data_IF_268902416283
#
_entry.id   IF_268902416283
#
_cell.length_a   1.000
_cell.length_b   1.000
_cell.length_c   1.000
_cell.angle_alpha   90.00
_cell.angle_beta   90.00
_cell.angle_gamma   90.00
#
_symmetry.space_group_name_H-M   'P 1'
#
loop_
_entity.id
_entity.type
_entity.pdbx_description
1 polymer ?
#
# COMPACT_ATOMS: atom_id res chain seq x y z
N UNK A 1 -3.50 3.40 27.76
CA UNK A 1 -2.74 3.83 27.16
C UNK A 1 -1.95 2.95 26.89
N UNK A 2 -2.37 3.20 25.24
CA UNK A 2 -1.82 2.68 24.04
C UNK A 2 -0.52 2.10 23.73
N UNK A 3 0.44 1.55 23.56
CA UNK A 3 1.81 1.40 23.58
C UNK A 3 2.36 1.38 22.43
N UNK A 4 2.43 2.27 21.26
CA UNK A 4 2.87 2.24 19.90
C UNK A 4 4.51 2.32 20.01
N UNK A 5 5.07 1.23 19.22
CA UNK A 5 6.34 1.58 18.84
C UNK A 5 7.02 2.40 17.74
N UNK A 6 6.77 3.75 18.62
CA UNK A 6 7.21 5.12 17.55
C UNK A 6 8.79 4.98 17.79
N UNK A 7 9.53 5.50 16.48
CA UNK A 7 10.92 5.63 16.86
C UNK A 7 11.21 7.14 16.04
N UNK A 8 11.77 8.36 16.95
CA UNK A 8 12.06 8.89 16.46
C UNK A 8 13.18 9.21 16.02
N UNK A 9 13.21 10.13 14.97
CA UNK A 9 14.55 10.28 13.89
C UNK A 9 15.17 12.27 15.08
N UNK A 10 16.00 12.23 16.01
CA UNK A 10 16.11 13.73 16.26
C UNK A 10 16.98 14.34 15.43
N UNK A 11 16.99 15.79 14.86
CA UNK A 11 17.48 16.59 13.51
C UNK A 11 18.13 17.62 14.13
N UNK A 12 18.35 16.95 15.72
CA UNK A 12 19.13 18.34 16.25
C UNK A 12 20.84 17.78 16.36
N UNK A 13 21.60 18.74 15.43
CA UNK A 13 23.43 18.44 15.34
C UNK A 13 23.82 18.05 14.18
N UNK A 14 23.68 18.39 12.43
CA UNK A 14 24.43 17.53 12.00
C UNK A 14 25.47 17.83 11.45
N UNK A 15 26.30 18.14 12.73
CA UNK A 15 27.88 18.19 12.94
C UNK A 15 28.18 16.79 13.83
N UNK A 16 27.37 16.23 14.25
CA UNK A 16 28.11 14.88 15.48
C UNK A 16 27.13 14.04 15.74
N UNK A 17 26.79 12.77 15.03
CA UNK A 17 26.51 12.16 15.51
C UNK A 17 26.53 10.56 14.58
N UNK A 18 27.32 10.03 15.38
CA UNK A 18 27.23 7.58 15.08
C UNK A 18 26.02 7.45 15.00
N UNK A 19 25.47 6.66 14.11
CA UNK A 19 24.20 5.80 14.26
C UNK A 19 24.70 4.77 14.69
N UNK A 20 24.66 4.24 16.19
CA UNK A 20 24.55 3.71 16.82
C UNK A 20 23.30 3.24 16.58
N UNK A 21 23.14 1.84 16.31
CA UNK A 21 21.50 0.87 16.39
C UNK A 21 21.00 0.89 14.95
N UNK A 22 21.07 -0.15 14.72
CA UNK A 22 20.51 -0.52 13.09
C UNK A 22 21.75 -0.16 12.01
N UNK A 23 22.57 -1.00 12.33
CA UNK A 23 23.73 -1.63 11.33
C UNK A 23 24.83 -2.26 11.55
N UNK A 24 24.00 -3.63 12.57
CA UNK A 24 25.66 -4.88 12.37
C UNK A 24 25.96 -5.68 11.15
N UNK A 25 27.14 -5.21 10.96
CA UNK A 25 27.95 -5.98 9.86
C UNK A 25 28.27 -5.10 8.77
N UNK A 26 29.09 -3.94 9.09
CA UNK A 26 29.81 -3.66 7.58
C UNK A 26 31.29 -3.22 8.24
N UNK A 27 32.21 -3.40 7.74
CA UNK A 27 33.52 -3.80 8.32
C UNK A 27 34.14 -2.31 7.91
N UNK A 28 34.86 -1.64 9.33
CA UNK A 28 34.96 0.21 8.92
C UNK A 28 35.87 0.39 7.67
N UNK A 29 34.98 0.91 6.95
CA UNK A 29 35.99 1.93 6.27
C UNK A 29 35.76 3.32 6.67
N UNK A 30 37.56 3.72 7.13
CA UNK A 30 37.43 5.36 7.51
C UNK A 30 36.34 6.01 6.59
N UNK A 31 35.71 7.01 7.19
CA UNK A 31 35.60 8.28 6.72
C UNK A 31 36.45 9.14 6.39
N UNK A 32 37.44 9.31 5.55
CA UNK A 32 37.86 10.30 4.97
C UNK A 32 37.70 11.76 5.26
N UNK A 33 38.08 12.84 6.04
CA UNK A 33 37.69 14.20 5.68
C UNK A 33 38.92 14.39 4.82
N UNK A 34 38.20 14.23 3.45
CA UNK A 34 39.21 14.75 2.07
C UNK A 34 38.16 16.09 1.54
N UNK A 35 39.31 17.22 1.32
CA UNK A 35 39.48 18.22 0.18
C UNK A 35 38.11 18.96 -0.22
N UNK A 36 38.07 20.43 -0.39
CA UNK A 36 36.87 20.87 -0.67
C UNK A 36 36.93 20.71 -2.39
N UNK A 37 36.16 19.89 -2.58
CA UNK A 37 35.39 19.74 -4.20
C UNK A 37 35.07 21.15 -4.71
N UNK A 38 35.48 21.46 -5.65
CA UNK A 38 35.32 22.85 -6.39
C UNK A 38 33.58 22.78 -6.87
N UNK A 39 32.85 23.39 -6.23
CA UNK A 39 31.11 23.59 -6.65
C UNK A 39 31.04 23.98 -8.22
N UNK A 40 30.26 22.86 -8.92
CA UNK A 40 29.85 23.34 -10.25
C UNK A 40 29.28 24.78 -10.26
N UNK A 41 30.05 25.61 -11.39
CA UNK A 41 29.57 27.32 -11.85
C UNK A 41 27.94 27.08 -11.54
N UNK A 42 27.02 25.74 -12.42
CA UNK A 42 25.79 25.96 -12.32
C UNK A 42 24.92 25.42 -11.11
N UNK A 43 25.99 25.23 -10.02
CA UNK A 43 24.78 24.49 -8.80
C UNK A 43 23.67 25.73 -7.94
N UNK A 44 24.82 27.12 -8.12
CA UNK A 44 24.09 28.11 -7.24
C UNK A 44 22.95 28.61 -8.39
N UNK A 45 22.63 28.37 -9.62
CA UNK A 45 21.75 28.90 -10.11
C UNK A 45 20.66 27.68 -9.85
N UNK A 46 20.92 26.48 -10.02
CA UNK A 46 19.82 25.81 -9.28
C UNK A 46 19.16 25.96 -7.72
N UNK A 47 20.57 26.48 -6.98
CA UNK A 47 20.02 26.69 -5.62
C UNK A 47 18.86 27.68 -5.50
N UNK A 48 19.25 29.20 -6.30
CA UNK A 48 18.31 29.95 -6.63
C UNK A 48 16.87 29.70 -7.02
N UNK A 49 16.95 28.85 -8.11
CA UNK A 49 15.63 28.26 -8.83
C UNK A 49 14.95 27.29 -7.70
N UNK A 50 15.47 26.47 -7.09
CA UNK A 50 14.71 26.03 -5.70
C UNK A 50 13.94 27.00 -4.54
N UNK A 51 14.64 28.21 -4.55
CA UNK A 51 14.36 28.81 -3.61
C UNK A 51 12.78 29.35 -3.12
N UNK A 52 12.16 29.34 -4.44
CA UNK A 52 10.28 29.82 -4.59
C UNK A 52 9.83 28.42 -4.02
N UNK A 53 10.37 27.54 -4.05
CA UNK A 53 10.02 25.98 -3.76
C UNK A 53 10.03 25.91 -2.24
N UNK A 54 11.20 26.18 -1.62
CA UNK A 54 11.40 25.97 -0.27
C UNK A 54 10.69 27.18 0.68
N UNK A 55 10.84 28.31 0.35
CA UNK A 55 9.49 29.49 0.98
C UNK A 55 8.20 29.09 1.04
N UNK A 56 7.56 28.28 -0.35
CA UNK A 56 5.99 28.12 -0.66
C UNK A 56 6.16 26.93 0.97
N UNK A 57 6.55 25.89 0.76
CA UNK A 57 6.70 24.83 1.83
C UNK A 57 7.43 25.26 3.24
N UNK A 58 7.60 26.15 3.50
CA UNK A 58 8.21 26.06 4.37
C UNK A 58 6.92 26.18 6.28
N UNK A 59 7.38 25.55 7.20
CA UNK A 59 6.61 25.78 8.06
C UNK A 59 5.63 24.60 8.00
N UNK A 60 5.33 23.79 6.68
CA UNK A 60 4.31 22.97 6.71
C UNK A 60 4.03 21.84 6.59
N UNK A 61 3.14 21.32 7.51
CA UNK A 61 3.40 19.56 8.24
C UNK A 61 3.18 19.04 6.56
N UNK A 62 3.88 17.46 6.46
CA UNK A 62 4.02 16.89 5.10
C UNK A 62 3.57 15.45 6.01
N UNK A 63 2.82 14.33 5.20
CA UNK A 63 2.71 13.02 6.16
C UNK A 63 2.89 12.27 4.95
N UNK A 64 4.43 11.57 4.75
CA UNK A 64 4.59 10.92 4.26
C UNK A 64 4.62 9.46 4.15
N UNK A 65 3.72 8.52 3.32
CA UNK A 65 4.14 7.13 3.04
C UNK A 65 5.08 6.78 2.87
N UNK A 66 5.43 5.38 2.91
CA UNK A 66 6.85 5.29 2.51
C UNK A 66 7.04 3.44 2.78
N UNK A 67 6.65 2.63 1.69
CA UNK A 67 6.18 0.99 1.35
C UNK A 67 6.39 0.48 -0.16
N UNK A 68 6.31 -0.44 -0.07
CA UNK A 68 6.09 -0.70 -1.34
C UNK A 68 8.01 -1.57 -2.05
N UNK A 69 7.92 -1.21 -3.39
CA UNK A 69 8.89 -1.92 -4.23
C UNK A 69 10.28 -1.01 -3.31
N UNK A 70 9.84 0.33 -2.96
CA UNK A 70 11.05 1.24 -2.58
C UNK A 70 11.73 0.99 -1.45
N UNK A 71 11.42 -0.10 -0.47
CA UNK A 71 11.87 -0.80 0.55
C UNK A 71 12.70 -1.53 0.39
N UNK A 72 12.74 -2.32 -0.91
CA UNK A 72 13.82 -3.77 -1.13
C UNK A 72 15.09 -3.32 -1.57
N UNK A 73 15.38 -2.19 -2.25
CA UNK A 73 16.44 -1.72 -2.54
C UNK A 73 17.42 -0.75 -1.65
N UNK A 74 18.56 -1.40 -1.48
CA UNK A 74 19.40 -0.23 0.01
C UNK A 74 19.78 1.28 -1.16
N UNK A 75 19.74 1.15 -2.07
CA UNK A 75 20.07 2.82 -2.84
C UNK A 75 18.88 3.55 -2.95
N UNK A 76 17.79 2.57 -3.21
CA UNK A 76 16.19 3.67 -3.01
C UNK A 76 15.90 4.28 -1.32
N UNK A 77 16.24 2.98 -0.67
CA UNK A 77 16.26 3.45 1.21
C UNK A 77 17.22 4.66 1.40
N UNK A 78 18.36 4.72 0.88
CA UNK A 78 19.41 5.78 1.45
C UNK A 78 19.15 7.44 0.86
N UNK A 79 18.47 6.98 -0.71
CA UNK A 79 18.06 8.27 -1.00
C UNK A 79 16.95 8.79 -0.44
N UNK A 80 15.53 7.67 -0.09
CA UNK A 80 14.79 8.63 0.37
C UNK A 80 15.09 9.14 2.09
N UNK A 81 15.87 8.31 2.84
CA UNK A 81 16.05 8.98 4.02
C UNK A 81 17.18 10.37 3.53
N UNK A 82 17.97 10.30 2.54
CA UNK A 82 18.25 11.18 2.68
C UNK A 82 17.60 13.09 1.86
N UNK A 83 16.69 12.55 1.57
CA UNK A 83 15.46 13.07 1.27
C UNK A 83 14.47 13.70 1.98
N UNK A 84 14.16 12.75 2.90
CA UNK A 84 13.48 13.27 4.47
C UNK A 84 14.68 14.42 5.22
N UNK A 85 15.36 14.04 5.26
CA UNK A 85 16.65 15.07 5.92
C UNK A 85 16.48 16.29 5.37
N UNK A 86 17.12 16.47 4.14
CA UNK A 86 16.71 17.04 3.42
C UNK A 86 15.81 18.77 3.91
N UNK A 87 14.51 18.13 3.33
CA UNK A 87 13.06 18.25 3.37
C UNK A 87 12.78 18.87 4.78
N UNK A 88 13.49 18.19 5.45
CA UNK A 88 13.37 18.91 7.37
C UNK A 88 14.07 19.81 7.29
N UNK A 89 15.24 19.72 7.12
CA UNK A 89 16.58 21.04 6.94
C UNK A 89 16.35 22.30 6.55
N UNK A 90 15.24 22.17 5.37
CA UNK A 90 14.97 23.12 4.60
C UNK A 90 13.38 23.89 4.83
N UNK A 91 13.18 22.91 6.60
CA UNK A 91 11.92 23.75 7.39
C UNK A 91 10.70 23.14 7.09
N UNK A 92 10.67 21.97 6.50
CA UNK A 92 9.22 20.93 6.14
C UNK A 92 9.06 20.17 7.93
N UNK A 93 7.63 20.10 8.65
CA UNK A 93 7.31 19.35 9.44
C UNK A 93 7.16 18.26 8.59
N UNK A 94 7.82 16.92 8.85
CA UNK A 94 7.71 16.04 8.15
C UNK A 94 6.97 14.50 9.20
N UNK A 95 6.05 13.82 9.13
CA UNK A 95 5.93 12.71 9.72
C UNK A 95 6.10 11.48 8.70
N UNK A 96 6.98 10.32 8.86
CA UNK A 96 7.47 9.31 8.08
C UNK A 96 6.16 7.98 8.56
N UNK A 97 5.31 8.11 7.96
CA UNK A 97 4.82 6.44 8.04
C UNK A 97 5.15 5.33 7.37
N UNK A 98 5.48 4.12 7.75
CA UNK A 98 5.66 2.62 7.04
C UNK A 98 4.71 1.81 7.37
N UNK A 99 4.75 1.15 5.80
CA UNK A 99 4.44 -0.12 6.00
C UNK A 99 4.95 -1.07 6.46
N UNK A 100 4.32 -2.52 6.85
CA UNK A 100 5.60 -3.30 7.34
C UNK A 100 4.94 -5.16 6.93
N UNK A 101 4.33 -4.56 6.07
CA UNK A 101 3.38 -6.26 5.71
C UNK A 101 3.95 -7.51 6.05
N UNK A 102 4.81 -7.45 5.23
CA UNK A 102 5.99 -8.45 4.94
C UNK A 102 6.81 -9.07 6.18
N UNK A 103 7.49 -7.76 6.85
CA UNK A 103 7.99 -8.29 8.26
C UNK A 103 7.00 -8.46 9.15
N UNK A 104 5.91 -7.65 9.24
CA UNK A 104 5.03 -8.18 10.41
C UNK A 104 4.42 -9.80 10.55
N UNK A 105 4.49 -10.31 8.50
CA UNK A 105 4.08 -11.50 8.52
C UNK A 105 5.10 -12.94 8.62
N UNK A 106 6.11 -12.23 9.09
CA UNK A 106 7.50 -12.60 9.54
C UNK A 106 7.54 -12.82 11.62
N UNK A 107 7.22 -11.38 11.97
CA UNK A 107 7.12 -11.41 13.53
C UNK A 107 5.76 -12.21 13.91
N UNK A 108 4.82 -12.02 13.47
CA UNK A 108 3.71 -13.07 13.84
C UNK A 108 3.69 -14.57 13.69
N UNK A 109 4.42 -14.87 12.55
CA UNK A 109 5.26 -16.30 12.48
C UNK A 109 5.96 -16.93 13.96
N UNK A 110 6.95 -15.83 14.17
CA UNK A 110 7.60 -16.24 14.88
C UNK A 110 6.79 -16.44 16.74
N UNK A 111 6.19 -15.23 16.70
CA UNK A 111 5.00 -15.15 17.82
C UNK A 111 4.42 -16.61 18.08
N UNK A 112 4.07 -17.63 16.85
CA UNK A 112 3.24 -17.99 16.63
C UNK A 112 2.03 -17.58 16.97
N UNK A 113 1.61 -16.41 16.52
CA UNK A 113 0.16 -15.65 16.11
C UNK A 113 -0.11 -16.07 14.66
N UNK A 114 -1.17 -16.68 14.22
CA UNK A 114 -1.83 -16.93 12.72
C UNK A 114 -2.49 -15.23 12.52
N UNK A 115 -1.66 -14.60 11.51
CA UNK A 115 -2.75 -13.61 10.74
C UNK A 115 -3.53 -13.46 10.13
N UNK A 116 -4.83 -13.24 10.86
CA UNK A 116 -5.85 -13.26 9.76
C UNK A 116 -6.42 -12.61 8.81
N UNK A 117 -6.43 -13.42 7.72
CA UNK A 117 -7.01 -12.70 6.43
C UNK A 117 -8.32 -12.75 6.01
N UNK A 118 -9.26 -11.53 5.61
CA UNK A 118 -10.54 -11.98 5.58
C UNK A 118 -11.05 -10.91 4.33
N UNK A 119 -10.89 -12.19 3.68
CA UNK A 119 -11.53 -11.38 2.14
C UNK A 119 -10.60 -10.94 1.52
N UNK A 120 -8.98 -11.20 2.11
CA UNK A 120 -8.05 -10.31 1.22
C UNK A 120 -6.96 -9.46 2.28
N UNK A 121 -7.91 -8.30 2.83
CA UNK A 121 -6.49 -7.46 3.44
C UNK A 121 -6.85 -8.38 4.86
N UNK A 122 -5.78 -8.05 5.77
CA UNK A 122 -5.33 -8.61 6.61
C UNK A 122 -6.69 -7.99 7.57
N UNK A 123 -7.91 -8.74 8.32
CA UNK A 123 -8.97 -8.24 9.11
C UNK A 123 -8.55 -7.43 10.53
N UNK A 124 -8.43 -6.14 9.90
CA UNK A 124 -8.45 -5.63 11.67
C UNK A 124 -9.63 -4.45 11.85
N UNK A 125 -10.61 -4.40 12.05
CA UNK A 125 -11.63 -3.66 12.57
C UNK A 125 -11.36 -2.70 13.24
N UNK A 126 -10.73 -1.59 13.27
CA UNK A 126 -11.09 -0.43 14.36
C UNK A 126 -11.42 0.86 13.90
N UNK A 127 -12.43 1.13 15.00
CA UNK A 127 -13.02 2.17 14.54
C UNK A 127 -12.01 3.66 14.10
N UNK A 128 -12.32 4.37 12.96
CA UNK A 128 -11.36 5.36 12.73
C UNK A 128 -10.77 6.45 13.03
N UNK A 129 -11.84 6.76 14.15
CA UNK A 129 -11.39 7.84 15.07
C UNK A 129 -10.23 7.35 16.46
N UNK A 130 -10.24 6.19 16.40
CA UNK A 130 -9.00 5.40 17.44
C UNK A 130 -7.81 4.89 17.01
N UNK A 131 -7.75 5.01 15.45
CA UNK A 131 -6.65 4.56 14.58
C UNK A 131 -5.71 5.57 15.42
N UNK A 132 -6.08 6.67 14.93
CA UNK A 132 -5.17 8.27 15.86
C UNK A 132 -4.43 7.77 17.11
N UNK A 133 -5.78 7.68 17.89
CA UNK A 133 -5.09 7.41 19.35
C UNK A 133 -4.31 6.33 19.43
N UNK A 134 -4.41 4.94 18.14
CA UNK A 134 -3.29 3.92 18.90
C UNK A 134 -2.09 4.20 17.92
N UNK A 135 -2.46 5.08 17.29
CA UNK A 135 -0.74 5.84 16.48
C UNK A 135 -0.60 7.08 16.84
N UNK A 136 0.00 7.01 18.63
CA UNK A 136 -0.21 7.98 19.15
C UNK A 136 1.27 9.20 18.04
N UNK A 137 0.50 10.11 17.93
CA UNK A 137 1.03 11.62 16.83
C UNK A 137 1.06 12.35 17.76
N UNK A 138 2.24 12.60 18.67
CA UNK A 138 2.32 13.79 18.95
C UNK A 138 2.81 15.41 18.73
N UNK A 139 1.47 16.40 18.50
CA UNK A 139 2.10 17.46 18.05
C UNK A 139 3.52 18.37 17.79
N UNK A 140 4.09 18.31 19.34
CA UNK A 140 4.68 18.72 19.62
C UNK A 140 6.09 18.12 19.59
N UNK A 141 6.36 16.76 19.06
CA UNK A 141 7.07 16.12 18.36
C UNK A 141 7.24 16.67 16.95
N UNK A 142 6.51 17.07 16.32
CA UNK A 142 6.33 17.58 14.79
C UNK A 142 6.92 18.77 14.91
N UNK A 143 6.30 19.69 16.06
CA UNK A 143 6.83 21.08 16.47
C UNK A 143 8.19 21.48 16.36
N UNK A 144 8.69 20.08 17.42
CA UNK A 144 10.06 20.18 17.83
C UNK A 144 11.04 19.81 16.79
N UNK A 145 10.59 20.03 15.30
CA UNK A 145 12.03 19.59 14.35
C UNK A 145 12.40 18.36 14.56
N UNK A 146 11.56 16.88 15.09
CA UNK A 146 11.79 15.79 14.95
C UNK A 146 11.05 14.98 13.81
N UNK A 147 11.38 13.74 12.95
CA UNK A 147 10.46 13.90 11.96
C UNK A 147 10.32 12.33 12.86
N UNK A 148 8.76 12.23 12.94
CA UNK A 148 8.19 10.77 13.71
C UNK A 148 8.32 9.93 12.74
N UNK A 149 8.31 8.46 13.09
CA UNK A 149 8.87 7.54 11.95
C UNK A 149 7.50 6.17 12.84
N UNK A 150 6.50 6.28 11.66
CA UNK A 150 5.27 5.65 12.47
C UNK A 150 5.11 4.03 11.81
N UNK A 151 4.82 3.07 12.81
CA UNK A 151 4.23 2.04 11.45
C UNK A 151 3.27 1.73 11.64
N UNK A 152 2.16 1.23 10.68
CA UNK A 152 0.94 0.81 10.68
C UNK A 152 0.43 0.32 11.56
N UNK A 153 0.70 -0.17 12.93
CA UNK A 153 0.18 -1.16 13.94
C UNK A 153 -0.33 -0.41 15.01
N UNK A 154 -1.49 -0.60 15.65
CA UNK A 154 -1.96 -0.39 16.67
C UNK A 154 -2.51 -1.43 17.78
N UNK A 155 -2.81 -0.87 18.81
CA UNK A 155 -3.77 -2.04 19.71
C UNK A 155 -5.03 -1.38 20.49
N UNK A 156 -6.06 -2.18 20.52
CA UNK A 156 -7.10 -1.60 21.48
C UNK A 156 -6.97 -1.57 22.54
N UNK A 157 -8.07 -1.28 23.67
CA UNK A 157 -7.47 -1.10 25.26
C UNK A 157 -7.77 -2.59 26.13
N UNK A 158 -7.95 -3.48 24.79
CA UNK A 158 -7.88 -5.05 25.60
C UNK A 158 -6.32 -5.71 25.57
N UNK A 159 -5.63 -4.98 25.06
CA UNK A 159 -3.80 -5.13 24.68
C UNK A 159 -4.09 -6.01 23.12
N UNK A 160 -4.85 -6.39 22.12
CA UNK A 160 -5.29 -6.53 21.15
C UNK A 160 -4.63 -5.93 20.24
N UNK A 161 -3.52 -6.79 19.21
CA UNK A 161 -2.56 -5.94 18.41
C UNK A 161 -3.49 -6.41 16.75
N UNK A 162 -3.08 -4.98 16.35
CA UNK A 162 -3.85 -4.73 14.66
C UNK A 162 -3.12 -3.79 13.72
N UNK A 163 -3.33 -4.88 12.19
CA UNK A 163 -2.40 -4.06 11.66
C UNK A 163 -3.21 -3.38 10.73
N UNK A 164 -3.02 -2.29 10.57
CA UNK A 164 -4.49 -0.93 9.83
C UNK A 164 -3.31 -0.99 8.22
N UNK A 165 -4.45 -0.57 7.55
CA UNK A 165 -4.06 -0.01 6.51
C UNK A 165 -3.24 1.44 6.53
N UNK A 166 -2.24 1.01 6.03
CA UNK A 166 -0.69 2.49 6.07
C UNK A 166 -1.59 3.91 5.61
N UNK A 167 -2.30 3.33 4.06
CA UNK A 167 -3.26 3.96 3.17
C UNK A 167 -3.94 5.05 4.44
N UNK A 168 -4.52 4.47 5.06
CA UNK A 168 -5.92 5.04 5.78
C UNK A 168 -5.16 5.76 6.86
N UNK A 169 -4.65 4.93 7.87
CA UNK A 169 -3.87 5.85 8.74
C UNK A 169 -2.72 6.64 8.40
N UNK A 170 -2.62 7.38 6.99
CA UNK A 170 -1.72 8.64 6.77
C UNK A 170 -2.65 9.45 6.18
N UNK A 171 -3.63 8.76 5.61
CA UNK A 171 -4.43 10.44 5.20
C UNK A 171 -5.54 10.50 7.03
N UNK A 172 -6.06 9.87 7.79
CA UNK A 172 -6.16 10.19 9.47
C UNK A 172 -5.40 11.16 10.11
N UNK A 173 -3.93 10.63 9.97
CA UNK A 173 -3.10 11.79 10.15
C UNK A 173 -3.51 12.90 9.59
N UNK A 174 -2.87 12.70 8.48
CA UNK A 174 -2.77 13.70 7.65
C UNK A 174 -4.16 15.16 7.79
N UNK A 175 -5.41 14.14 8.13
CA UNK A 175 -6.21 14.84 8.26
C UNK A 175 -6.41 15.66 9.98
N UNK A 176 -6.15 15.01 10.86
CA UNK A 176 -5.89 14.80 12.45
C UNK A 176 -4.55 16.75 12.57
N UNK A 177 -3.80 16.56 11.59
CA UNK A 177 -2.36 17.77 11.82
C UNK A 177 -2.82 18.68 10.79
N UNK A 178 -3.81 18.79 10.32
CA UNK A 178 -4.19 19.58 9.14
C UNK A 178 -2.71 19.86 8.13
N UNK A 179 -2.42 18.63 7.43
CA UNK A 179 -1.02 18.78 6.71
C UNK A 179 -1.35 17.77 5.19
N UNK A 180 -0.19 18.68 4.70
CA UNK A 180 -0.65 18.14 2.99
C UNK A 180 -0.63 16.65 3.00
N UNK A 181 -1.36 15.97 2.42
CA UNK A 181 -0.63 14.09 2.43
C UNK A 181 -0.09 14.22 0.99
N UNK A 182 1.26 14.15 0.89
CA UNK A 182 2.33 13.57 -0.22
C UNK A 182 2.38 12.22 -0.09
N UNK A 183 1.06 11.49 -0.74
CA UNK A 183 1.91 9.93 -0.81
C UNK A 183 2.83 10.56 -2.46
N UNK A 184 4.05 9.32 -2.73
CA UNK A 184 4.13 8.79 -3.43
C UNK A 184 2.59 8.19 -4.06
N UNK A 185 1.46 9.23 -5.07
CA UNK A 185 1.18 8.24 -5.73
C UNK A 185 1.47 7.95 -6.57
N UNK A 186 2.01 6.22 -6.18
CA UNK A 186 2.90 5.41 -7.40
C UNK A 186 1.39 4.73 -8.15
N UNK A 187 0.99 5.09 -9.10
CA UNK A 187 -0.01 5.07 -10.03
C UNK A 187 0.52 3.39 -9.82
N UNK A 188 -0.60 2.35 -9.30
CA UNK A 188 -0.45 1.25 -8.47
C UNK A 188 -1.32 0.20 -10.02
N UNK A 189 -1.08 -0.77 -9.85
CA UNK A 189 -1.58 -1.91 -11.52
C UNK A 189 -2.34 -2.65 -10.54
N UNK A 190 -3.49 -3.38 -10.97
CA UNK A 190 -4.15 -4.37 -9.91
C UNK A 190 -4.95 -5.14 -11.14
N UNK A 191 -5.14 -6.88 -10.99
CA UNK A 191 -5.93 -7.29 -11.44
C UNK A 191 -7.10 -7.22 -11.15
N UNK A 192 -7.91 -7.35 -12.47
CA UNK A 192 -9.40 -7.13 -12.32
C UNK A 192 -9.69 -8.92 -13.08
N UNK A 193 -10.65 -9.57 -12.68
CA UNK A 193 -11.22 -10.72 -13.83
C UNK A 193 -12.59 -10.32 -13.83
N UNK A 194 -13.11 -10.49 -14.51
CA UNK A 194 -14.59 -10.97 -14.81
C UNK A 194 -14.91 -12.41 -14.75
N UNK A 195 -15.41 -12.82 -13.93
CA UNK A 195 -15.75 -14.45 -14.11
C UNK A 195 -16.74 -14.86 -14.92
N UNK A 196 -17.15 -15.69 -15.27
CA UNK A 196 -17.47 -16.84 -16.34
C UNK A 196 -19.22 -15.98 -16.08
N UNK A 197 -19.73 -16.32 -14.72
CA UNK A 197 -21.28 -15.48 -14.37
C UNK A 197 -21.08 -14.15 -14.55
N UNK A 198 -20.15 -13.12 -14.37
CA UNK A 198 -20.22 -11.82 -15.03
C UNK A 198 -20.22 -11.96 -16.86
N UNK A 199 -19.16 -12.77 -17.16
CA UNK A 199 -19.37 -12.50 -18.65
C UNK A 199 -20.38 -12.83 -19.15
N UNK A 200 -21.33 -14.33 -18.82
CA UNK A 200 -22.74 -14.73 -19.16
C UNK A 200 -23.60 -13.38 -18.95
N UNK A 201 -23.79 -13.34 -17.96
CA UNK A 201 -25.39 -11.87 -17.53
C UNK A 201 -24.99 -10.75 -18.51
N UNK A 202 -24.10 -10.28 -19.52
CA UNK A 202 -23.95 -9.66 -20.34
C UNK A 202 -23.20 -8.01 -19.01
N UNK A 203 -22.67 -8.18 -18.31
CA UNK A 203 -22.52 -7.13 -17.38
C UNK A 203 -21.11 -6.72 -17.72
N UNK A 204 -20.50 -7.24 -18.38
CA UNK A 204 -19.34 -7.21 -19.07
C UNK A 204 -18.89 -5.57 -19.21
N UNK A 205 -19.82 -4.95 -19.97
CA UNK A 205 -19.50 -3.70 -20.74
C UNK A 205 -20.33 -2.77 -19.31
N UNK A 206 -21.36 -3.23 -18.62
CA UNK A 206 -21.98 -2.25 -17.61
C UNK A 206 -20.30 -2.10 -16.34
N UNK A 207 -19.74 -3.00 -16.19
CA UNK A 207 -18.39 -2.78 -15.67
C UNK A 207 -17.48 -2.00 -16.42
N UNK A 208 -17.01 -2.97 -17.52
CA UNK A 208 -16.47 -1.70 -18.10
C UNK A 208 -16.96 -0.24 -18.01
N UNK A 209 -17.85 -0.16 -18.34
CA UNK A 209 -18.39 1.47 -17.79
C UNK A 209 -18.59 1.90 -16.27
N UNK A 210 -18.08 1.33 -15.45
CA UNK A 210 -18.20 1.51 -14.27
C UNK A 210 -16.42 1.50 -13.77
N UNK A 211 -15.74 0.90 -14.37
CA UNK A 211 -14.07 0.98 -14.20
C UNK A 211 -14.18 2.57 -14.61
N UNK A 212 -14.21 2.83 -15.72
CA UNK A 212 -14.05 3.93 -16.44
C UNK A 212 -14.71 5.60 -15.82
N UNK A 213 -15.82 5.29 -14.94
CA UNK A 213 -16.30 6.42 -14.58
C UNK A 213 -15.73 6.30 -13.16
N UNK A 214 -15.10 5.79 -12.73
CA UNK A 214 -14.51 5.91 -11.40
C UNK A 214 -13.10 5.99 -11.75
N UNK A 215 -12.87 6.26 -12.70
CA UNK A 215 -11.46 6.96 -13.16
C UNK A 215 -10.02 6.18 -12.92
N UNK A 216 -10.42 4.81 -13.10
CA UNK A 216 -9.28 3.38 -13.19
C UNK A 216 -9.10 3.26 -14.94
N UNK A 217 -7.75 3.42 -15.47
CA UNK A 217 -7.32 3.49 -16.61
C UNK A 217 -7.01 2.03 -17.20
N UNK A 218 -7.64 0.92 -18.24
CA UNK A 218 -8.13 -0.05 -18.40
C UNK A 218 -6.37 -0.29 -19.43
N UNK A 219 -5.21 -0.81 -18.79
CA UNK A 219 -3.68 -0.74 -19.33
C UNK A 219 -4.00 -1.63 -20.47
N UNK A 220 -4.84 -3.19 -20.00
CA UNK A 220 -4.85 -4.42 -21.52
C UNK A 220 -5.73 -4.75 -20.79
N UNK A 221 -6.20 -5.76 -21.27
CA UNK A 221 -7.53 -7.07 -21.52
C UNK A 221 -7.49 -8.04 -22.28
N UNK A 222 -7.66 -9.30 -21.66
CA UNK A 222 -7.67 -10.58 -22.55
C UNK A 222 -8.62 -11.25 -21.73
N UNK A 223 -9.02 -12.01 -23.17
CA UNK A 223 -10.49 -12.88 -23.06
C UNK A 223 -9.82 -14.07 -23.25
N UNK A 224 -9.99 -15.32 -21.83
CA UNK A 224 -9.30 -16.31 -22.19
C UNK A 224 -10.51 -17.24 -21.38
N UNK A 225 -10.45 -18.43 -21.72
CA UNK A 225 -10.60 -20.06 -21.06
C UNK A 225 -10.03 -20.74 -20.63
N UNK A 226 -9.73 -20.72 -18.81
CA UNK A 226 -8.61 -21.27 -18.00
C UNK A 226 -8.93 -22.74 -18.21
N UNK A 227 -8.05 -23.23 -18.22
CA UNK A 227 -8.03 -25.06 -18.23
C UNK A 227 -7.29 -24.87 -16.24
N UNK A 228 -7.76 -26.67 -16.44
CA UNK A 228 -8.03 -27.53 -14.82
C UNK A 228 -6.73 -26.77 -14.28
N UNK A 229 -5.53 -27.01 -14.60
CA UNK A 229 -3.92 -26.16 -14.41
C UNK A 229 -3.90 -25.27 -14.07
N UNK A 230 -4.05 -24.16 -15.01
CA UNK A 230 -4.32 -22.51 -15.09
C UNK A 230 -5.17 -22.45 -13.41
N UNK A 231 -6.51 -22.64 -13.63
CA UNK A 231 -6.76 -22.37 -11.94
C UNK A 231 -6.14 -22.96 -10.88
N UNK A 232 -5.95 -23.98 -10.80
CA UNK A 232 -5.49 -24.31 -9.78
C UNK A 232 -3.99 -23.85 -8.99
N UNK A 233 -2.77 -24.10 -10.27
CA UNK A 233 -2.06 -22.55 -10.13
C UNK A 233 -2.56 -21.41 -9.36
N UNK A 234 -3.35 -20.71 -10.25
CA UNK A 234 -3.76 -19.20 -10.26
C UNK A 234 -4.26 -19.39 -7.93
N UNK A 235 -5.13 -20.30 -8.04
CA UNK A 235 -5.89 -20.01 -6.68
C UNK A 235 -5.09 -21.55 -5.66
N UNK A 236 -3.77 -21.85 -5.95
CA UNK A 236 -3.17 -22.73 -4.98
C UNK A 236 -3.41 -22.55 -4.02
N UNK A 237 -3.40 -20.99 -3.17
CA UNK A 237 -3.68 -20.54 -1.63
C UNK A 237 -4.99 -21.11 -1.47
N UNK A 238 -5.94 -21.66 -2.06
CA UNK A 238 -7.26 -22.34 -1.71
C UNK A 238 -7.14 -23.88 -1.74
N UNK A 239 -5.95 -24.04 -2.00
CA UNK A 239 -6.16 -25.52 -2.23
C UNK A 239 -6.62 -26.60 -1.54
N UNK A 240 -6.05 -25.98 -0.13
CA UNK A 240 -6.92 -26.88 1.57
C UNK A 240 -8.36 -26.44 1.59
N UNK A 241 -9.00 -25.78 0.74
CA UNK A 241 -10.45 -25.20 1.15
C UNK A 241 -11.12 -25.90 0.44
N UNK A 242 -12.43 -26.60 1.42
CA UNK A 242 -13.29 -27.49 0.73
C UNK A 242 -14.28 -26.92 -0.30
N UNK A 243 -14.51 -25.75 -0.27
CA UNK A 243 -14.86 -25.09 -1.62
C UNK A 243 -14.03 -24.97 -3.15
N UNK A 244 -12.34 -25.81 -3.07
CA UNK A 244 -11.28 -25.05 -4.01
C UNK A 244 -12.06 -25.75 -5.34
N UNK A 245 -12.67 -27.55 -5.49
CA UNK A 245 -12.79 -28.33 -6.03
C UNK A 245 -14.57 -27.57 -7.07
N UNK A 246 -15.35 -26.66 -6.21
CA UNK A 246 -16.45 -26.29 -6.72
C UNK A 246 -15.79 -24.93 -7.61
N UNK A 247 -14.76 -24.20 -7.45
CA UNK A 247 -14.33 -22.75 -7.59
C UNK A 247 -13.87 -23.24 -9.26
N UNK A 248 -12.42 -24.64 -8.97
CA UNK A 248 -12.23 -24.76 -10.00
C UNK A 248 -12.89 -25.17 -11.32
N UNK A 249 -13.97 -25.80 -11.16
CA UNK A 249 -15.19 -26.33 -11.97
C UNK A 249 -16.15 -24.94 -12.52
N UNK A 250 -16.23 -23.86 -12.12
CA UNK A 250 -16.45 -22.79 -12.03
C UNK A 250 -16.19 -21.81 -12.64
N UNK A 251 -14.74 -21.57 -12.50
CA UNK A 251 -13.54 -20.69 -12.91
C UNK A 251 -13.13 -21.52 -14.76
N UNK A 252 -13.69 -22.72 -14.91
CA UNK A 252 -13.14 -23.49 -16.06
C UNK A 252 -14.48 -24.04 -16.74
N UNK A 253 -15.43 -23.07 -16.29
CA UNK A 253 -16.50 -23.33 -16.94
C UNK A 253 -17.76 -22.73 -17.97
N UNK A 254 -16.20 -21.30 -18.49
CA UNK A 254 -16.77 -20.84 -19.32
C UNK A 254 -15.82 -19.33 -19.38
N UNK A 255 -15.67 -18.37 -20.38
CA UNK A 255 -14.58 -17.12 -20.29
C UNK A 255 -14.40 -16.27 -19.57
N UNK A 256 -12.99 -15.65 -19.08
CA UNK A 256 -13.28 -14.78 -18.54
C UNK A 256 -12.40 -13.72 -19.37
N UNK A 257 -12.63 -12.12 -18.69
CA UNK A 257 -12.21 -11.03 -18.99
C UNK A 257 -10.82 -11.18 -18.11
N UNK A 258 -9.74 -10.64 -17.91
CA UNK A 258 -8.25 -10.67 -17.36
C UNK A 258 -8.36 -9.10 -17.59
N UNK A 259 -7.78 -8.12 -17.12
CA UNK A 259 -7.66 -6.74 -17.06
C UNK A 259 -6.63 -5.93 -16.54
N UNK A 260 -5.87 -5.38 -16.80
CA UNK A 260 -4.68 -4.38 -16.24
C UNK A 260 -6.04 -3.52 -15.64
N UNK A 261 -5.62 -3.37 -14.08
CA UNK A 261 -6.53 -1.64 -14.36
C UNK A 261 -5.01 -0.42 -13.10
N UNK A 262 -4.85 0.63 -13.96
CA UNK A 262 -4.19 1.35 -13.11
C UNK A 262 -4.86 2.43 -12.55
N UNK A 263 -4.52 3.16 -11.57
CA UNK A 263 -5.08 4.28 -11.02
C UNK A 263 -4.06 4.32 -9.82
N UNK A 264 -4.11 5.45 -8.94
CA UNK A 264 -3.84 5.84 -7.73
C UNK A 264 -3.99 4.89 -6.78
N UNK A 265 -3.54 4.12 -5.70
CA UNK A 265 -4.12 2.88 -5.23
C UNK A 265 -5.01 2.03 -5.62
N UNK A 266 -4.46 1.91 -6.91
CA UNK A 266 -5.76 1.21 -7.38
C UNK A 266 -5.84 -0.47 -6.93
N UNK A 267 -4.73 -0.60 -6.17
CA UNK A 267 -5.68 -1.96 -5.71
C UNK A 267 -6.80 -1.87 -4.28
N UNK A 268 -6.71 -0.82 -3.23
CA UNK A 268 -7.69 -0.69 -2.52
C UNK A 268 -8.38 0.31 -3.04
N UNK A 269 -8.50 1.29 -3.95
CA UNK A 269 -9.72 1.51 -4.53
C UNK A 269 -11.13 0.66 -5.46
N UNK A 270 -10.31 -0.21 -6.19
CA UNK A 270 -10.67 -1.28 -6.61
C UNK A 270 -11.52 -2.05 -5.78
N UNK A 271 -10.94 -2.75 -4.80
CA UNK A 271 -11.41 -3.59 -3.45
C UNK A 271 -12.88 -3.22 -2.91
N UNK A 272 -12.88 -1.69 -2.84
CA UNK A 272 -13.99 -0.68 -2.54
C UNK A 272 -14.69 -1.16 -3.08
N UNK A 273 -14.78 -0.96 -4.72
CA UNK A 273 -15.76 -0.33 -5.73
C UNK A 273 -16.03 -1.85 -6.01
N UNK A 274 -15.30 -3.14 -5.78
CA UNK A 274 -15.99 -4.35 -6.05
C UNK A 274 -17.03 -4.71 -4.83
N UNK A 275 -16.58 -4.37 -3.47
CA UNK A 275 -17.50 -4.94 -2.32
C UNK A 275 -16.74 -6.39 -1.99
N UNK A 276 -17.53 -6.62 -0.95
CA UNK A 276 -16.98 -7.87 0.16
C UNK A 276 -17.30 -8.96 -1.07
N UNK A 277 -16.46 -10.01 -0.82
CA UNK A 277 -16.44 -11.28 -1.61
C UNK A 277 -17.35 -12.31 -1.80
N UNK A 278 -18.67 -12.09 -0.51
CA UNK A 278 -19.84 -12.87 -0.86
C UNK A 278 -20.67 -11.72 -1.11
N UNK A 279 -21.57 -11.44 -2.54
CA UNK A 279 -22.65 -10.73 -2.86
C UNK A 279 -23.65 -10.57 -1.98
N UNK A 280 -23.57 -11.64 -1.40
CA UNK A 280 -25.40 -11.51 -0.30
C UNK A 280 -24.88 -10.84 0.57
N UNK A 281 -23.66 -10.73 1.42
CA UNK A 281 -23.27 -9.32 1.95
C UNK A 281 -23.09 -8.09 0.97
N UNK A 282 -22.80 -8.21 -0.05
CA UNK A 282 -22.40 -6.94 -0.57
C UNK A 282 -23.91 -6.56 -0.61
N UNK A 283 -25.03 -6.83 -1.17
CA UNK A 283 -26.46 -6.38 -1.67
C UNK A 283 -26.94 -5.44 -0.38
N UNK A 284 -26.33 -6.08 1.19
CA UNK A 284 -27.00 -5.23 1.97
C UNK A 284 -25.85 -4.28 2.88
N UNK A 285 -24.39 -4.61 2.61
CA UNK A 285 -23.75 -3.46 3.01
C UNK A 285 -23.21 -2.49 2.08
N UNK A 286 -22.71 -2.89 0.95
CA UNK A 286 -22.39 -2.17 -0.24
C UNK A 286 -23.15 -1.78 -1.31
N UNK A 287 -24.35 -1.82 -1.72
CA UNK A 287 -25.28 -2.18 -2.58
C UNK A 287 -25.08 -1.58 -3.74
N UNK A 288 -23.99 -0.64 -4.10
CA UNK A 288 -23.43 0.15 -5.12
C UNK A 288 -22.04 -0.76 -5.25
N UNK A 289 -21.85 -1.34 -5.27
CA UNK A 289 -20.63 -2.61 -5.19
C UNK A 289 -20.89 -2.86 -6.46
N UNK A 290 -20.18 -3.29 -7.41
CA UNK A 290 -20.10 -4.29 -8.50
C UNK A 290 -20.96 -6.18 -8.03
N UNK A 291 -19.73 -6.37 -6.85
CA UNK A 291 -20.63 -7.67 -6.60
C UNK A 291 -22.18 -7.51 -5.98
N UNK A 292 -22.59 -6.46 -5.40
CA UNK A 292 -23.94 -6.49 -5.48
C UNK A 292 -24.66 -6.50 -6.43
N UNK A 293 -24.51 -5.52 -7.76
CA UNK A 293 -25.05 -5.32 -8.74
C UNK A 293 -25.44 -7.27 -9.61
N UNK A 294 -23.96 -7.67 -9.89
CA UNK A 294 -23.86 -8.77 -10.71
C UNK A 294 -23.62 -10.71 -10.03
N UNK A 295 -23.18 -10.50 -8.37
CA UNK A 295 -23.16 -11.11 -8.13
C UNK A 295 -24.32 -12.07 -7.33
N UNK A 296 -24.36 -13.51 -7.03
CA UNK A 296 -25.24 -14.48 -6.61
C UNK A 296 -24.70 -14.78 -4.87
N UNK A 297 -23.86 -15.00 -4.96
CA UNK A 297 -22.44 -15.97 -3.51
C UNK A 297 -21.30 -15.49 -3.91
N UNK A 298 -20.95 -16.43 -2.25
CA UNK A 298 -19.32 -16.16 -2.19
C UNK A 298 -18.47 -16.68 -3.28
N UNK A 299 -18.92 -17.63 -3.94
CA UNK A 299 -17.94 -18.58 -5.16
C UNK A 299 -18.39 -17.59 -7.27
N UNK A 300 -20.02 -17.27 -7.35
CA UNK A 300 -20.35 -16.30 -8.17
C UNK A 300 -20.71 -15.16 -7.78
N UNK A 301 -19.21 -14.52 -7.66
CA UNK A 301 -19.69 -13.25 -7.45
C UNK A 301 -19.47 -12.34 -8.35
N UNK A 302 -19.18 -12.69 -9.50
CA UNK A 302 -18.71 -12.01 -10.74
C UNK A 302 -17.52 -11.38 -10.99
N UNK A 303 -16.58 -10.86 -10.35
CA UNK A 303 -15.68 -10.59 -10.25
C UNK A 303 -14.33 -10.85 -9.35
N UNK A 304 -13.69 -10.60 -9.67
CA UNK A 304 -11.88 -10.84 -9.24
C UNK A 304 -11.44 -9.75 -8.41
N UNK A 305 -10.63 -9.41 -8.02
CA UNK A 305 -9.96 -8.44 -7.65
C UNK A 305 -9.10 -8.92 -6.41
N UNK A 306 -7.19 -8.18 -7.04
CA UNK A 306 -6.12 -8.69 -6.31
C UNK A 306 -6.21 -7.94 -4.72
N UNK A 307 -5.86 -8.99 -3.76
CA UNK A 307 -6.00 -8.24 -2.26
C UNK A 307 -5.01 -7.35 -1.65
N UNK A 308 -3.30 -7.51 -2.38
CA UNK A 308 -2.57 -6.87 -2.03
C UNK A 308 -1.61 -6.34 -3.41
N UNK A 309 -0.93 -5.52 -2.80
CA UNK A 309 -0.11 -4.77 -4.30
C UNK A 309 0.52 -6.16 -4.33
N UNK A 310 1.53 -6.77 -3.74
CA UNK A 310 2.38 -8.07 -3.94
C UNK A 310 1.25 -9.33 -4.82
N UNK A 311 0.33 -9.55 -4.58
CA UNK A 311 -0.61 -10.44 -5.05
C UNK A 311 -1.27 -9.97 -6.19
N UNK A 312 -0.93 -8.61 -6.59
CA UNK A 312 -1.49 -7.83 -7.87
C UNK A 312 -0.47 -8.21 -8.91
N UNK A 313 0.95 -7.65 -8.57
CA UNK A 313 2.02 -8.00 -9.23
C UNK A 313 2.01 -9.63 -9.56
N UNK A 314 2.13 -10.81 -8.83
CA UNK A 314 2.08 -11.94 -8.95
C UNK A 314 0.96 -12.44 -10.07
N UNK A 315 -0.34 -12.07 -9.83
CA UNK A 315 -1.85 -12.58 -10.68
C UNK A 315 -1.89 -11.97 -12.00
N UNK A 316 -0.83 -10.38 -11.93
CA UNK A 316 -0.33 -9.21 -12.83
C UNK A 316 0.68 -10.58 -14.04
N UNK A 317 1.47 -11.19 -13.75
CA UNK A 317 2.59 -11.96 -14.31
C UNK A 317 2.04 -12.90 -14.88
N UNK A 318 1.01 -13.72 -14.42
CA UNK A 318 0.63 -15.04 -14.66
C UNK A 318 -0.29 -15.06 -15.95
N UNK A 319 -1.16 -13.96 -16.03
CA UNK A 319 -2.05 -13.62 -16.69
C UNK A 319 -1.02 -12.79 -17.98
N UNK A 320 -0.49 -12.04 -17.82
CA UNK A 320 0.37 -10.87 -18.79
C UNK A 320 1.97 -10.97 -19.08
N UNK A 321 2.64 -11.86 -17.96
CA UNK A 321 4.05 -12.36 -17.89
C UNK A 321 4.58 -12.28 -19.05
N UNK A 322 4.44 -13.41 -20.17
CA UNK A 322 4.53 -13.77 -21.43
C UNK A 322 4.70 -12.60 -22.61
N UNK A 323 4.23 -11.79 -22.50
CA UNK A 323 3.83 -10.73 -23.42
C UNK A 323 5.13 -9.49 -23.69
N UNK A 324 6.31 -10.00 -24.09
CA UNK A 324 7.36 -9.85 -24.63
C UNK A 324 6.56 -8.69 -25.88
N UNK A 325 6.36 -7.92 -25.98
CA UNK A 325 6.11 -6.90 -27.62
C UNK A 325 6.56 -5.53 -27.28
#
# INVERSE_FOLDING_TARGET
VAHGINVYLPVQSCNKFSLKYVIRTCPKSRMFLGGAHPVPPFLNDILAEALPFVQKFQGKTVVIKYGGAAMKSEVLKNGVIKDLVLLSCVGLRLVFMHGGGPEINEWLARAGIRPQFKNGPRFTEAPTMGVVEMVLVDKAIVDNGSIPVIASVAADDSGKVYNINVDNVTREIAAYLGAESSCFAERQRTLAIVKPDGMMGNHSEEINTIILAKGFVIVTRKLLQLDQAAVRNFYAEHSQRDFFHSLMKFMTSGPVLAMILEKEDAVAQWRALIGPTDARTAKISHPQSIRALCGLDSEKNCIHGSDSCESAAREISFFFGDDKS
#
